data_IF_976864143974
#
_entry.id   IF_976864143974
#
_cell.length_a   1.000
_cell.length_b   1.000
_cell.length_c   1.000
_cell.angle_alpha   90.00
_cell.angle_beta   90.00
_cell.angle_gamma   90.00
#
_symmetry.space_group_name_H-M   'P 1'
#
loop_
_entity.id
_entity.type
_entity.pdbx_description
1 polymer ?
#
# COMPACT_ATOMS: atom_id res chain seq x y z
N UNK A 1 -47.29 -39.14 74.70
CA UNK A 1 -47.06 -37.69 75.23
C UNK A 1 -45.72 -37.44 74.07
N UNK A 2 -45.56 -36.90 73.45
CA UNK A 2 -44.24 -35.70 72.56
C UNK A 2 -44.48 -35.96 71.52
N UNK A 3 -44.96 -35.28 70.66
CA UNK A 3 -45.30 -34.53 69.23
C UNK A 3 -43.56 -34.18 68.96
N UNK A 4 -42.66 -34.68 67.84
CA UNK A 4 -42.10 -34.15 66.83
C UNK A 4 -42.70 -34.04 65.87
N UNK A 5 -42.58 -32.74 64.82
CA UNK A 5 -42.97 -32.03 64.01
C UNK A 5 -41.63 -32.04 62.91
N UNK A 6 -41.49 -33.17 62.32
CA UNK A 6 -40.21 -33.29 60.85
C UNK A 6 -40.15 -32.19 59.95
N UNK A 7 -40.02 -31.02 60.05
CA UNK A 7 -40.03 -29.75 59.34
C UNK A 7 -39.23 -30.24 57.69
N UNK A 8 -39.70 -31.17 56.54
CA UNK A 8 -38.93 -31.09 55.83
C UNK A 8 -38.53 -29.67 54.88
N UNK A 9 -36.71 -29.09 54.70
CA UNK A 9 -36.65 -28.34 54.19
C UNK A 9 -36.96 -29.12 52.60
N UNK A 10 -37.13 -28.61 51.28
CA UNK A 10 -36.68 -28.47 49.97
C UNK A 10 -36.07 -27.32 49.38
N UNK A 11 -34.69 -28.15 49.46
CA UNK A 11 -33.83 -27.39 48.55
C UNK A 11 -33.71 -27.18 47.14
N UNK A 12 -34.81 -26.10 46.65
CA UNK A 12 -34.48 -25.76 45.04
C UNK A 12 -33.16 -25.99 44.28
N UNK A 13 -32.40 -26.38 44.03
CA UNK A 13 -31.25 -26.36 43.04
C UNK A 13 -31.47 -25.80 41.96
N UNK A 14 -31.06 -24.32 42.00
CA UNK A 14 -31.77 -23.69 40.51
C UNK A 14 -30.40 -23.78 40.16
N UNK A 15 -30.38 -24.80 38.87
CA UNK A 15 -29.39 -24.99 37.94
C UNK A 15 -29.28 -23.76 36.58
N UNK A 16 -28.55 -22.82 36.91
CA UNK A 16 -27.99 -21.61 36.15
C UNK A 16 -27.79 -22.49 34.79
N UNK A 17 -28.50 -22.28 33.59
CA UNK A 17 -27.52 -22.49 32.44
C UNK A 17 -26.69 -21.11 31.98
N UNK A 18 -25.40 -21.55 32.10
CA UNK A 18 -24.48 -20.45 31.58
C UNK A 18 -24.70 -20.92 30.11
N UNK A 19 -25.33 -19.95 29.48
CA UNK A 19 -25.61 -20.27 27.51
C UNK A 19 -23.99 -19.01 27.16
N UNK A 20 -22.93 -19.75 27.48
CA UNK A 20 -21.88 -19.17 26.74
C UNK A 20 -21.51 -19.18 25.05
N UNK A 21 -22.62 -17.59 25.34
CA UNK A 21 -22.55 -17.60 23.97
C UNK A 21 -20.97 -17.19 22.91
N UNK A 22 -20.57 -17.97 22.06
CA UNK A 22 -18.98 -17.65 21.95
C UNK A 22 -19.75 -16.94 20.86
N UNK A 23 -19.44 -16.09 21.03
CA UNK A 23 -19.29 -14.43 19.34
C UNK A 23 -17.76 -15.18 18.92
N UNK A 24 -18.15 -16.29 17.87
CA UNK A 24 -16.72 -16.18 16.70
C UNK A 24 -16.48 -14.58 16.52
N UNK A 25 -15.51 -14.31 17.29
CA UNK A 25 -14.72 -13.33 16.56
C UNK A 25 -14.35 -13.24 15.25
N UNK A 26 -15.46 -12.70 14.35
CA UNK A 26 -15.14 -12.77 12.89
C UNK A 26 -13.72 -11.99 12.92
N UNK A 27 -12.27 -12.67 12.70
CA UNK A 27 -11.53 -11.96 12.44
C UNK A 27 -11.66 -10.99 11.16
N UNK A 28 -11.56 -9.98 11.22
CA UNK A 28 -11.58 -8.66 10.10
C UNK A 28 -10.43 -8.54 9.60
N UNK A 29 -10.26 -9.41 8.10
CA UNK A 29 -9.18 -9.06 7.43
C UNK A 29 -9.61 -7.76 6.45
N UNK A 30 -8.69 -6.81 7.03
CA UNK A 30 -8.53 -5.72 5.82
C UNK A 30 -8.23 -5.51 4.55
N UNK A 31 -9.43 -5.99 3.63
CA UNK A 31 -9.07 -5.96 2.17
C UNK A 31 -7.75 -5.18 1.45
N UNK A 32 -7.60 -5.36 0.43
CA UNK A 32 -6.27 -4.92 -0.69
C UNK A 32 -6.58 -3.23 -0.13
N UNK A 33 -5.53 -2.73 -0.62
CA UNK A 33 -5.60 -0.92 -0.57
C UNK A 33 -5.85 -0.87 -1.99
N UNK A 34 -6.84 0.62 -1.63
CA UNK A 34 -7.53 1.58 -3.04
C UNK A 34 -7.12 2.82 -2.93
N UNK A 35 -6.11 3.34 -3.91
CA UNK A 35 -6.02 4.56 -3.48
C UNK A 35 -5.32 5.20 -4.92
N UNK A 36 -4.93 5.93 -5.67
CA UNK A 36 -4.14 6.59 -6.45
C UNK A 36 -2.32 6.63 -6.40
N UNK A 37 -1.97 6.43 -6.93
CA UNK A 37 0.11 6.30 -7.15
C UNK A 37 0.23 7.26 -8.47
N UNK A 38 1.48 8.01 -7.88
CA UNK A 38 1.75 9.24 -9.06
C UNK A 38 2.86 8.51 -10.18
N UNK A 39 3.59 7.01 -10.06
CA UNK A 39 4.39 6.99 -10.78
C UNK A 39 3.87 6.70 -12.31
N UNK A 40 2.78 5.89 -12.80
CA UNK A 40 2.43 5.44 -14.06
C UNK A 40 2.11 6.69 -15.03
N UNK A 41 1.68 7.95 -14.88
CA UNK A 41 1.52 9.05 -15.21
C UNK A 41 2.27 10.14 -14.89
N UNK A 42 3.22 9.98 -14.02
CA UNK A 42 3.93 11.25 -13.47
C UNK A 42 5.50 10.82 -13.75
N UNK A 43 5.66 9.77 -13.39
CA UNK A 43 7.20 9.11 -12.76
C UNK A 43 7.77 10.00 -11.69
N UNK A 44 9.19 10.48 -11.96
CA UNK A 44 9.94 11.51 -11.07
C UNK A 44 9.96 13.14 -11.04
N UNK A 45 8.40 13.14 -12.06
CA UNK A 45 8.36 14.73 -12.66
C UNK A 45 6.85 15.34 -11.40
N UNK A 46 7.27 14.74 -10.26
CA UNK A 46 6.18 15.29 -9.16
C UNK A 46 6.49 16.50 -8.23
N UNK A 47 4.98 17.48 -7.76
CA UNK A 47 6.05 18.45 -6.53
C UNK A 47 4.35 18.00 -5.89
N UNK A 48 4.60 19.11 -4.55
CA UNK A 48 3.64 19.38 -3.58
C UNK A 48 2.20 19.84 -4.59
N UNK A 49 1.55 20.69 -5.64
CA UNK A 49 1.08 20.90 -6.00
C UNK A 49 0.24 20.40 -6.62
N UNK A 50 0.98 19.77 -7.37
CA UNK A 50 0.67 18.16 -8.18
C UNK A 50 -0.34 17.33 -7.04
N UNK A 51 0.79 16.68 -6.06
CA UNK A 51 0.01 15.81 -5.17
C UNK A 51 -1.42 16.19 -4.47
N UNK A 52 -1.85 17.01 -3.94
CA UNK A 52 -2.47 18.21 -4.10
C UNK A 52 -3.59 18.16 -4.17
N UNK A 53 -3.44 18.37 -5.99
CA UNK A 53 -4.88 18.09 -6.76
C UNK A 53 -5.43 17.27 -7.01
N UNK A 54 -4.38 15.58 -7.13
CA UNK A 54 -5.01 14.59 -7.00
C UNK A 54 -5.50 14.01 -5.66
N UNK A 55 -5.16 13.98 -4.87
CA UNK A 55 -5.93 14.24 -3.38
C UNK A 55 -7.29 15.07 -3.33
N UNK A 56 -7.13 16.39 -4.19
CA UNK A 56 -9.01 17.18 -3.71
C UNK A 56 -9.52 16.64 -4.79
N UNK A 57 -8.78 16.01 -6.01
CA UNK A 57 -9.56 15.42 -6.79
C UNK A 57 -10.32 13.46 -6.32
N UNK A 58 -9.85 12.86 -5.83
CA UNK A 58 -10.38 11.62 -5.21
C UNK A 58 -11.68 12.03 -4.50
N UNK A 59 -11.42 13.42 -3.71
CA UNK A 59 -12.69 13.67 -3.18
C UNK A 59 -13.77 14.64 -3.61
N UNK A 60 -13.66 15.22 -4.13
CA UNK A 60 -14.39 15.91 -5.39
C UNK A 60 -14.92 14.87 -6.10
N UNK A 61 -14.58 14.27 -6.73
CA UNK A 61 -14.95 12.96 -7.48
C UNK A 61 -15.72 12.02 -6.42
N UNK A 62 -15.68 11.73 -5.54
CA UNK A 62 -16.39 11.08 -4.94
C UNK A 62 -15.67 9.54 -4.92
N UNK A 63 -14.81 9.09 -5.12
CA UNK A 63 -13.85 8.27 -5.01
C UNK A 63 -13.80 7.52 -3.35
N UNK A 64 -13.45 8.43 -3.00
CA UNK A 64 -13.31 8.18 -1.13
C UNK A 64 -14.36 7.69 -0.74
N UNK A 65 -15.55 7.64 -0.92
CA UNK A 65 -16.90 7.09 -1.02
C UNK A 65 -17.31 5.73 -1.65
N UNK A 66 -16.15 5.00 -2.05
CA UNK A 66 -15.82 3.68 -2.49
C UNK A 66 -15.03 3.10 -2.59
N UNK A 67 -13.65 3.61 -1.93
CA UNK A 67 -12.68 2.83 -0.84
C UNK A 67 -11.68 3.23 -1.32
N UNK A 68 -11.39 4.04 -2.07
CA UNK A 68 -9.76 4.81 -2.66
C UNK A 68 -9.26 5.54 -1.31
N UNK A 69 -9.03 5.57 -0.44
CA UNK A 69 -8.59 6.19 0.40
C UNK A 69 -6.85 6.39 0.88
N UNK A 70 -6.38 5.90 -0.25
CA UNK A 70 -4.57 5.92 -0.37
C UNK A 70 -4.12 7.55 -1.29
N UNK A 71 -3.50 7.87 -0.98
CA UNK A 71 -2.50 8.68 -2.27
C UNK A 71 -1.30 8.69 -1.80
N UNK A 72 -0.34 7.86 -2.99
CA UNK A 72 0.55 7.01 -2.94
C UNK A 72 1.55 8.08 -3.13
N UNK A 73 2.67 8.94 -2.95
CA UNK A 73 3.62 9.53 -3.32
C UNK A 73 4.99 8.71 -4.63
N UNK A 74 5.03 8.27 -4.95
CA UNK A 74 5.99 7.16 -5.65
C UNK A 74 7.44 7.91 -5.47
N UNK A 75 8.40 7.70 -6.33
CA UNK A 75 9.84 8.34 -6.09
C UNK A 75 9.61 9.37 -7.39
N UNK A 76 10.82 10.47 -6.59
CA UNK A 76 10.63 12.12 -7.74
C UNK A 76 10.34 12.98 -6.38
N UNK A 77 10.19 12.64 -5.08
CA UNK A 77 10.61 13.30 -3.87
C UNK A 77 11.90 14.02 -3.05
N UNK A 78 12.40 12.72 -4.22
CA UNK A 78 14.20 13.13 -3.09
C UNK A 78 14.43 14.26 -3.66
N UNK A 79 15.20 14.42 -2.30
CA UNK A 79 16.57 15.96 -2.35
C UNK A 79 18.07 15.79 -2.60
N UNK A 80 18.54 15.11 -1.03
CA UNK A 80 19.78 14.74 -0.57
C UNK A 80 19.62 14.00 0.51
N UNK A 81 20.83 13.65 0.98
CA UNK A 81 21.19 13.57 2.58
C UNK A 81 22.45 14.25 3.06
N UNK A 82 21.93 14.91 3.88
CA UNK A 82 22.89 15.62 4.39
C UNK A 82 24.55 15.21 5.52
N UNK A 83 24.89 15.34 5.83
CA UNK A 83 26.47 14.90 6.30
C UNK A 83 26.01 14.14 7.80
N UNK A 84 24.81 13.82 8.26
CA UNK A 84 24.52 13.07 9.50
C UNK A 84 23.43 12.11 8.87
N UNK A 85 23.26 12.06 7.45
CA UNK A 85 22.82 10.87 6.55
C UNK A 85 21.04 11.31 6.70
N UNK A 86 21.12 12.39 7.54
CA UNK A 86 19.52 12.89 7.38
C UNK A 86 18.93 12.93 5.90
N UNK A 87 18.01 12.29 5.71
CA UNK A 87 16.92 12.57 4.51
C UNK A 87 16.06 13.51 3.76
N UNK A 88 16.41 14.83 3.15
CA UNK A 88 15.89 15.76 2.69
C UNK A 88 14.99 15.71 1.67
N UNK A 89 13.96 15.98 1.60
CA UNK A 89 12.90 16.55 0.62
C UNK A 89 13.87 17.47 -0.44
N UNK A 90 12.92 17.36 -1.64
CA UNK A 90 13.49 18.21 -3.31
C UNK A 90 12.92 19.79 -2.84
N UNK A 91 13.45 20.53 -2.34
CA UNK A 91 13.45 21.50 -2.01
C UNK A 91 12.61 23.13 -2.67
N UNK A 92 12.32 22.49 -4.29
CA UNK A 92 11.39 23.40 -5.32
C UNK A 92 10.09 22.16 -5.38
N UNK A 93 10.76 20.84 -5.37
CA UNK A 93 9.15 19.95 -5.35
C UNK A 93 8.09 20.12 -4.54
N UNK A 94 8.91 19.91 -3.18
CA UNK A 94 8.33 19.92 -2.12
C UNK A 94 8.74 21.01 -0.81
N UNK A 95 8.46 22.41 -1.38
CA UNK A 95 8.81 23.37 0.18
C UNK A 95 8.57 23.66 1.44
N UNK A 96 7.33 22.65 1.48
CA UNK A 96 6.81 22.36 2.40
C UNK A 96 7.40 20.78 3.10
N UNK A 97 7.70 20.23 2.83
CA UNK A 97 8.65 19.38 3.35
C UNK A 97 7.34 18.14 2.91
N UNK A 98 7.80 16.61 3.44
CA UNK A 98 6.75 15.68 2.80
C UNK A 98 5.79 15.34 4.16
N UNK A 99 6.12 15.72 5.38
CA UNK A 99 5.27 16.29 6.45
C UNK A 99 4.03 16.83 5.82
N UNK A 100 4.45 18.21 5.29
CA UNK A 100 2.94 18.90 4.93
C UNK A 100 2.14 18.54 4.48
N UNK A 101 2.20 17.75 3.40
CA UNK A 101 1.46 16.91 2.11
C UNK A 101 1.07 15.67 2.63
N UNK A 102 2.24 14.95 4.04
CA UNK A 102 0.57 14.23 4.38
C UNK A 102 -0.13 14.72 5.55
N UNK A 103 0.55 15.51 6.25
CA UNK A 103 -0.74 16.36 6.86
C UNK A 103 -1.93 16.88 5.48
N UNK A 104 -1.76 17.31 4.89
CA UNK A 104 -2.93 17.67 3.50
C UNK A 104 -3.89 16.51 3.56
N UNK A 105 -3.17 15.86 3.18
CA UNK A 105 -3.98 13.97 2.39
C UNK A 105 -4.56 13.61 3.91
N UNK A 106 -4.11 13.61 5.33
CA UNK A 106 -4.65 13.40 6.08
C UNK A 106 -6.21 14.54 6.64
N UNK A 107 -5.76 15.62 6.35
CA UNK A 107 -6.70 16.81 6.46
C UNK A 107 -8.08 16.19 5.55
N UNK A 108 -7.95 15.97 4.24
CA UNK A 108 -9.20 15.35 3.61
C UNK A 108 -9.95 13.93 3.96
N UNK A 109 -9.21 12.99 5.32
CA UNK A 109 -9.81 11.58 5.51
C UNK A 109 -9.10 10.76 4.64
N UNK A 110 -8.13 11.22 4.45
CA UNK A 110 -6.91 10.08 3.05
C UNK A 110 -6.02 9.42 3.84
N UNK A 111 -5.18 8.33 3.96
CA UNK A 111 -4.41 7.83 3.98
C UNK A 111 -2.94 8.28 2.92
N UNK A 112 -1.61 8.48 3.94
CA UNK A 112 -0.38 9.10 2.68
C UNK A 112 0.44 7.51 2.80
N UNK A 113 0.71 7.75 1.64
CA UNK A 113 1.61 6.81 0.82
C UNK A 113 2.96 7.25 0.33
N UNK A 114 4.05 6.66 1.10
CA UNK A 114 5.30 6.85 0.61
C UNK A 114 6.22 5.78 -0.49
N UNK A 115 7.65 6.20 -1.12
CA UNK A 115 8.03 5.08 -1.66
C UNK A 115 9.23 5.40 -1.25
N UNK A 116 10.33 4.07 -1.51
CA UNK A 116 11.24 3.74 -0.95
C UNK A 116 12.24 2.83 -1.81
N UNK A 117 13.70 2.71 -2.08
CA UNK A 117 14.10 2.00 -2.41
C UNK A 117 15.18 0.94 -1.07
N UNK A 118 15.39 -0.65 -1.40
CA UNK A 118 15.94 -1.04 -0.52
C UNK A 118 17.49 -1.29 -0.74
N UNK A 119 17.83 -0.57 -1.94
CA UNK A 119 19.43 0.01 -2.20
C UNK A 119 19.63 1.06 -1.49
N UNK A 120 20.91 1.66 -2.54
CA UNK A 120 21.55 3.13 -1.95
C UNK A 120 20.64 4.01 -3.32
N UNK A 121 20.30 3.63 -4.37
CA UNK A 121 19.68 4.51 -5.30
C UNK A 121 18.60 4.04 -5.95
N UNK A 122 17.64 4.71 -6.32
CA UNK A 122 16.30 4.45 -6.58
C UNK A 122 16.39 4.36 -7.70
N UNK A 123 14.95 3.77 -8.35
CA UNK A 123 14.64 3.14 -9.53
C UNK A 123 14.55 4.22 -10.76
N UNK A 124 14.03 5.41 -10.39
CA UNK A 124 14.43 6.99 -11.10
C UNK A 124 15.21 7.28 -11.53
N UNK A 125 16.42 7.38 -10.39
CA UNK A 125 17.83 7.30 -10.91
C UNK A 125 18.49 6.61 -11.64
N UNK A 126 18.00 5.45 -11.82
CA UNK A 126 18.73 4.67 -12.85
C UNK A 126 18.16 4.42 -14.41
N UNK A 127 16.99 4.66 -13.85
CA UNK A 127 15.70 4.12 -15.71
C UNK A 127 15.11 6.18 -16.12
N UNK A 128 15.04 6.85 -15.33
CA UNK A 128 14.51 8.37 -15.48
C UNK A 128 15.82 9.25 -15.03
N UNK A 129 16.47 8.83 -14.79
CA UNK A 129 17.59 10.26 -15.12
C UNK A 129 17.55 11.34 -13.75
N UNK A 130 17.17 10.64 -12.74
CA UNK A 130 16.66 11.97 -11.43
C UNK A 130 17.73 11.51 -10.87
N UNK A 131 18.66 13.07 -10.57
CA UNK A 131 19.86 12.86 -10.35
C UNK A 131 19.76 12.98 -8.26
N UNK A 132 18.40 13.41 -7.97
CA UNK A 132 18.17 13.54 -6.48
C UNK A 132 17.84 11.50 -6.20
N UNK A 133 17.65 10.97 -6.77
CA UNK A 133 17.16 9.68 -6.36
C UNK A 133 18.66 8.75 -6.26
N UNK A 134 20.01 9.52 -6.10
CA UNK A 134 21.07 8.78 -5.83
C UNK A 134 21.56 9.18 -4.45
N UNK A 135 21.89 8.00 -3.84
CA UNK A 135 22.14 7.65 -2.51
C UNK A 135 21.17 7.61 -1.34
N UNK A 136 19.64 7.80 -1.70
CA UNK A 136 18.93 8.40 -1.01
C UNK A 136 17.90 7.27 -0.47
N UNK A 137 17.93 5.87 -0.95
CA UNK A 137 17.05 4.50 -0.40
C UNK A 137 17.93 4.28 0.84
N UNK A 138 17.20 3.10 0.74
CA UNK A 138 17.29 2.90 2.13
C UNK A 138 18.39 2.09 3.47
N UNK A 139 19.19 1.79 2.11
CA UNK A 139 20.62 0.93 2.78
C UNK A 139 21.47 1.95 3.57
N UNK A 140 21.82 1.31 4.60
CA UNK A 140 22.37 1.84 5.68
C UNK A 140 21.86 2.74 6.86
N UNK A 141 20.22 3.36 6.41
CA UNK A 141 19.49 4.01 7.12
C UNK A 141 18.18 3.34 7.49
N UNK A 142 17.54 2.14 7.32
CA UNK A 142 16.46 1.92 7.92
C UNK A 142 15.74 2.03 8.84
N UNK A 143 16.27 2.38 9.94
CA UNK A 143 15.88 2.91 11.55
C UNK A 143 15.44 4.24 11.16
N UNK A 144 16.67 5.21 10.68
CA UNK A 144 16.39 6.35 10.49
C UNK A 144 15.70 6.79 9.96
N UNK A 145 15.18 6.40 8.53
CA UNK A 145 14.45 6.66 7.68
C UNK A 145 13.01 6.25 7.64
N UNK A 146 12.78 4.80 8.30
CA UNK A 146 11.90 4.33 9.30
C UNK A 146 10.93 5.23 10.67
N UNK A 147 12.02 5.95 11.20
CA UNK A 147 11.60 6.92 12.13
C UNK A 147 10.96 8.54 11.00
N UNK A 148 11.67 8.36 10.55
CA UNK A 148 11.22 9.88 9.57
C UNK A 148 10.24 9.36 8.63
N UNK A 149 9.92 8.51 8.44
CA UNK A 149 9.05 8.69 7.47
C UNK A 149 7.28 8.19 8.25
N UNK A 150 7.13 7.68 9.53
CA UNK A 150 6.52 6.89 10.09
C UNK A 150 6.33 7.65 11.33
N UNK A 151 6.99 8.34 11.86
CA UNK A 151 7.32 8.75 13.04
C UNK A 151 6.91 10.47 12.81
N UNK A 152 7.85 10.81 12.05
CA UNK A 152 7.77 12.29 11.91
C UNK A 152 6.89 12.85 10.82
N UNK A 153 7.46 11.99 9.42
CA UNK A 153 6.44 12.36 8.27
C UNK A 153 4.70 12.03 8.59
N UNK A 154 4.54 10.71 9.11
CA UNK A 154 3.31 10.68 9.97
C UNK A 154 2.68 9.21 8.47
N UNK A 155 3.25 8.71 7.39
CA UNK A 155 2.90 8.04 6.40
C UNK A 155 2.10 6.80 6.68
N UNK A 156 1.33 6.52 6.28
CA UNK A 156 0.40 4.97 6.34
C UNK A 156 1.15 3.97 5.60
N UNK A 157 1.64 4.24 4.41
CA UNK A 157 2.24 3.02 3.87
C UNK A 157 3.41 3.24 2.94
N UNK A 158 4.01 1.75 2.57
CA UNK A 158 5.33 2.24 1.77
C UNK A 158 5.32 1.41 1.25
N UNK A 159 5.91 1.45 -0.32
CA UNK A 159 6.46 0.93 -1.40
C UNK A 159 8.11 1.03 -1.24
N UNK A 160 8.46 -0.60 -1.45
CA UNK A 160 9.96 -0.66 -1.09
C UNK A 160 10.16 -1.11 -2.56
N UNK A 161 11.16 -0.55 -3.81
CA UNK A 161 11.37 -1.01 -4.92
C UNK A 161 13.17 -2.20 -4.63
N UNK A 162 13.97 -2.58 -5.53
CA UNK A 162 14.89 -2.91 -5.43
C UNK A 162 15.87 -3.25 -6.55
N UNK A 163 15.51 -2.11 -7.23
CA UNK A 163 16.67 -1.63 -8.50
C UNK A 163 17.78 -1.20 -7.80
N UNK A 164 18.60 0.00 -6.68
CA UNK A 164 19.88 -0.14 -6.57
C UNK A 164 20.06 -1.69 -5.61
N UNK A 165 19.15 -2.01 -4.53
CA UNK A 165 19.61 -3.72 -3.92
C UNK A 165 19.80 -4.54 -4.75
N UNK A 166 19.37 -5.04 -6.04
CA UNK A 166 19.95 -5.80 -6.79
C UNK A 166 20.39 -5.59 -7.87
N UNK A 167 20.52 -4.31 -8.18
CA UNK A 167 21.39 -3.97 -9.53
C UNK A 167 22.96 -3.88 -8.95
N UNK A 168 23.04 -3.34 -8.17
CA UNK A 168 24.18 -2.17 -7.90
C UNK A 168 24.90 -3.14 -6.73
N UNK A 169 24.36 -3.31 -5.46
CA UNK A 169 24.63 -4.48 -4.66
C UNK A 169 24.81 -5.87 -4.66
N UNK A 170 23.41 -6.35 -5.23
CA UNK A 170 23.85 -7.47 -5.45
C UNK A 170 23.04 -8.51 -4.02
N UNK A 171 22.67 -7.94 -3.64
CA UNK A 171 21.87 -8.24 -2.00
C UNK A 171 21.02 -9.61 -2.51
N UNK A 172 21.13 -10.41 -1.18
CA UNK A 172 19.98 -11.34 -0.82
C UNK A 172 18.53 -10.54 -0.72
N UNK A 173 17.65 -11.07 -1.28
CA UNK A 173 16.30 -10.46 -1.45
C UNK A 173 15.84 -10.06 -0.06
N UNK A 174 15.64 -11.74 0.42
CA UNK A 174 14.75 -11.96 1.52
C UNK A 174 15.49 -11.39 2.60
N UNK A 175 16.50 -11.51 2.91
CA UNK A 175 17.53 -10.92 4.11
C UNK A 175 17.50 -9.57 3.70
N UNK A 176 17.20 -8.54 3.00
CA UNK A 176 17.24 -7.11 2.91
C UNK A 176 16.06 -6.59 2.67
N UNK A 177 15.38 -7.53 2.52
CA UNK A 177 13.56 -7.01 3.21
C UNK A 177 13.25 -7.53 4.46
N UNK A 178 13.56 -8.63 4.80
CA UNK A 178 13.81 -8.46 6.12
C UNK A 178 14.26 -7.62 7.02
N UNK A 179 15.73 -7.15 6.60
CA UNK A 179 16.20 -6.23 7.73
C UNK A 179 15.56 -4.90 7.76
N UNK A 180 14.67 -4.37 6.09
CA UNK A 180 13.92 -3.20 6.13
C UNK A 180 12.47 -2.96 7.14
N UNK A 181 11.99 -4.44 7.11
CA UNK A 181 10.14 -4.50 7.86
C UNK A 181 10.85 -4.67 9.33
N UNK A 182 12.06 -5.31 9.62
CA UNK A 182 12.56 -5.58 11.35
C UNK A 182 12.85 -3.51 11.51
N UNK A 183 13.26 -3.47 10.96
CA UNK A 183 13.77 -1.52 11.09
C UNK A 183 12.76 -0.99 11.43
N UNK A 184 11.44 -1.17 10.49
CA UNK A 184 9.97 -0.45 10.84
C UNK A 184 9.94 -0.64 11.70
N UNK A 185 9.37 -2.36 12.08
CA UNK A 185 8.67 -2.59 12.77
C UNK A 185 9.20 -2.23 14.24
N UNK A 186 10.36 -1.94 14.70
CA UNK A 186 11.58 -1.72 16.11
C UNK A 186 11.10 -0.21 16.43
N UNK A 187 10.94 0.61 14.75
CA UNK A 187 10.78 1.98 15.29
C UNK A 187 9.32 2.82 15.47
N UNK A 188 8.67 2.29 14.84
CA UNK A 188 6.90 2.48 14.25
C UNK A 188 5.38 1.22 14.99
N UNK A 189 5.26 1.57 16.23
CA UNK A 189 4.12 1.02 16.83
C UNK A 189 3.41 0.78 16.08
N UNK A 190 2.62 1.90 14.71
CA UNK A 190 1.65 1.63 14.23
C UNK A 190 1.79 0.44 13.09
N UNK A 191 0.48 -0.02 12.77
CA UNK A 191 0.84 -0.91 11.26
C UNK A 191 0.63 -0.26 10.45
N UNK A 192 1.55 -0.02 9.52
CA UNK A 192 2.21 0.14 8.29
C UNK A 192 1.89 -0.72 7.48
N UNK A 193 1.31 -0.03 6.37
CA UNK A 193 1.19 -1.21 5.08
C UNK A 193 2.39 -1.36 4.23
N UNK A 194 2.78 -2.17 4.03
CA UNK A 194 4.04 -2.72 3.78
C UNK A 194 3.90 -3.32 1.96
N UNK A 195 4.38 -2.81 0.83
CA UNK A 195 4.20 -3.53 -0.71
C UNK A 195 5.91 -3.62 -0.69
N UNK A 196 6.17 -4.73 -1.13
CA UNK A 196 7.67 -4.94 -1.75
C UNK A 196 7.24 -5.07 -3.22
N UNK A 197 8.01 -4.31 -3.54
CA UNK A 197 8.41 -4.90 -5.73
C UNK A 197 9.49 -4.41 -5.84
N UNK A 198 9.79 -5.76 -6.17
CA UNK A 198 10.86 -6.53 -7.31
C UNK A 198 10.77 -7.24 -8.90
N UNK A 199 9.42 -6.59 -9.33
CA UNK A 199 8.86 -7.10 -10.62
C UNK A 199 8.89 -8.90 -10.90
N UNK A 200 8.62 -9.37 -10.19
CA UNK A 200 8.33 -11.02 -10.12
C UNK A 200 7.90 -11.36 -8.95
N UNK A 201 7.38 -12.60 -8.34
CA UNK A 201 6.84 -12.92 -7.37
C UNK A 201 7.99 -13.53 -6.27
N UNK A 202 8.11 -13.14 -5.07
CA UNK A 202 9.12 -12.77 -4.69
C UNK A 202 9.66 -14.02 -4.30
N UNK A 203 8.68 -14.92 -3.27
CA UNK A 203 8.72 -16.54 -3.05
C UNK A 203 7.73 -16.41 -1.22
N UNK A 204 7.74 -17.57 -0.99
CA UNK A 204 6.67 -18.01 0.38
C UNK A 204 6.84 -17.43 1.16
N UNK A 205 8.08 -16.53 1.74
CA UNK A 205 8.52 -15.71 2.49
C UNK A 205 8.07 -14.49 2.61
N UNK A 206 7.38 -13.34 2.00
CA UNK A 206 6.91 -12.41 1.32
C UNK A 206 5.94 -12.30 2.19
N UNK A 207 5.04 -12.97 2.80
CA UNK A 207 3.65 -13.39 3.16
C UNK A 207 3.75 -12.64 4.62
N UNK A 208 4.92 -13.13 5.11
CA UNK A 208 5.59 -12.81 6.45
C UNK A 208 5.62 -11.56 7.02
N UNK A 209 6.68 -10.26 5.72
CA UNK A 209 6.97 -9.17 5.78
C UNK A 209 5.93 -8.06 5.20
N UNK A 210 5.22 -8.16 4.11
CA UNK A 210 4.63 -7.04 3.74
C UNK A 210 2.77 -7.81 3.52
N UNK A 211 1.97 -7.03 3.59
CA UNK A 211 0.69 -6.85 2.63
C UNK A 211 0.13 -7.18 1.44
N UNK A 212 1.03 -6.39 0.36
CA UNK A 212 1.27 -6.86 -0.90
C UNK A 212 2.37 -6.82 -1.58
N UNK A 213 2.85 -7.41 -2.13
CA UNK A 213 3.85 -7.72 -3.62
C UNK A 213 3.81 -7.44 -4.94
N UNK A 214 4.30 -7.22 -5.45
CA UNK A 214 4.51 -6.71 -7.20
C UNK A 214 4.82 -8.42 -8.10
N UNK A 215 3.83 -9.00 -8.65
CA UNK A 215 3.94 -10.19 -9.33
C UNK A 215 4.76 -10.47 -10.68
N UNK A 216 5.06 -9.09 -11.07
CA UNK A 216 5.11 -8.94 -12.60
C UNK A 216 6.25 -7.59 -12.74
N UNK A 217 6.85 -7.43 -13.73
CA UNK A 217 7.27 -6.23 -14.32
C UNK A 217 6.32 -4.83 -14.04
N UNK A 218 6.67 -3.73 -14.91
CA UNK A 218 5.64 -2.78 -14.92
C UNK A 218 4.59 -2.82 -15.61
N UNK A 219 3.43 -2.40 -15.44
CA UNK A 219 2.26 -2.12 -16.18
C UNK A 219 2.65 -1.06 -17.12
N UNK A 220 1.99 -1.26 -18.88
CA UNK A 220 1.86 -0.26 -19.48
C UNK A 220 0.41 -0.31 -20.19
N UNK A 221 0.28 1.24 -20.92
CA UNK A 221 -1.43 0.95 -20.91
C UNK A 221 -1.64 0.69 -22.74
N UNK A 222 -1.46 -1.03 -22.31
CA UNK A 222 -1.45 -1.55 -23.50
C UNK A 222 -2.28 -3.03 -22.99
N UNK A 223 -3.27 -3.50 -23.56
CA UNK A 223 -3.78 -4.49 -23.73
C UNK A 223 -3.31 -6.04 -23.83
N UNK A 224 -2.08 -5.74 -24.31
CA UNK A 224 -0.53 -6.84 -24.03
C UNK A 224 -0.44 -7.18 -22.74
N UNK A 225 -0.07 -6.06 -22.37
CA UNK A 225 0.11 -5.49 -20.39
C UNK A 225 -0.73 -6.19 -19.71
N UNK A 226 -2.04 -6.30 -19.66
CA UNK A 226 -2.76 -6.48 -19.06
C UNK A 226 -2.90 -8.02 -18.97
N UNK A 227 -3.04 -8.59 -20.43
CA UNK A 227 -3.45 -9.89 -20.40
C UNK A 227 -2.12 -10.78 -19.59
N UNK A 228 -1.11 -10.21 -20.23
CA UNK A 228 0.69 -10.98 -19.23
C UNK A 228 0.48 -10.68 -17.88
N UNK A 229 0.24 -9.48 -17.39
CA UNK A 229 -0.31 -9.29 -16.05
C UNK A 229 -1.23 -11.00 -15.01
N UNK A 230 -2.23 -10.38 -15.86
CA UNK A 230 -3.37 -11.56 -15.33
C UNK A 230 -2.99 -13.27 -15.40
N UNK A 231 -2.11 -13.30 -16.75
CA UNK A 231 -1.09 -14.57 -16.94
C UNK A 231 -0.65 -14.63 -15.53
N UNK A 232 0.17 -14.02 -15.09
CA UNK A 232 1.03 -14.19 -14.42
C UNK A 232 0.54 -14.40 -13.24
N UNK A 233 -0.70 -14.43 -12.39
CA UNK A 233 -1.15 -13.87 -11.48
C UNK A 233 -2.15 -15.38 -11.35
N UNK A 234 -2.40 -16.26 -13.00
CA UNK A 234 -3.50 -17.13 -12.40
C UNK A 234 -2.93 -18.27 -11.69
N UNK A 235 -1.63 -18.81 -11.10
CA UNK A 235 -0.98 -19.65 -10.12
C UNK A 235 -0.74 -19.11 -9.20
N UNK A 236 -0.74 -17.82 -8.50
CA UNK A 236 -0.39 -17.32 -7.41
C UNK A 236 -1.33 -17.27 -6.52
N UNK A 237 -2.94 -17.71 -6.49
CA UNK A 237 -4.02 -17.65 -5.89
C UNK A 237 -3.97 -18.02 -4.46
N UNK A 238 -2.79 -19.21 -4.78
CA UNK A 238 -2.50 -19.97 -3.29
C UNK A 238 -1.23 -19.21 -2.25
N UNK A 239 -1.17 -18.30 -2.62
CA UNK A 239 0.26 -17.39 -2.17
C UNK A 239 -0.32 -16.39 -1.27
N UNK A 240 -1.48 -15.83 -1.58
CA UNK A 240 -2.58 -14.29 -1.44
C UNK A 240 -4.12 -14.77 -0.51
N UNK A 241 -4.18 -14.10 0.04
CA UNK A 241 -5.06 -14.08 1.38
C UNK A 241 -4.77 -13.61 2.33
N UNK A 242 -5.84 -14.23 3.70
CA UNK A 242 -5.94 -13.34 4.66
C UNK A 242 -5.29 -11.86 5.13
N UNK A 243 -5.41 -11.33 4.32
CA UNK A 243 -5.10 -10.25 4.65
C UNK A 243 -3.43 -9.68 3.68
N UNK A 244 -3.33 -10.62 3.22
CA UNK A 244 -1.73 -10.64 2.23
C UNK A 244 -2.42 -10.54 0.81
N UNK A 245 -1.76 -10.29 -0.26
CA UNK A 245 -2.29 -9.99 -1.52
C UNK A 245 -0.99 -9.85 -2.87
N UNK A 246 -1.26 -10.29 -3.81
CA UNK A 246 -0.93 -10.21 -4.97
C UNK A 246 -1.26 -9.10 -5.39
N UNK A 247 -0.01 -8.28 -5.95
CA UNK A 247 0.24 -6.76 -6.32
C UNK A 247 -0.05 -7.38 -8.35
N UNK A 248 -0.82 -6.85 -8.69
CA UNK A 248 -0.74 -7.04 -10.00
C UNK A 248 -0.41 -5.28 -10.78
N UNK A 249 0.24 -4.72 -10.08
CA UNK A 249 0.12 -3.11 -10.41
C UNK A 249 -0.82 -2.34 -10.70
N UNK A 250 -0.63 -1.03 -10.69
CA UNK A 250 -1.43 -0.53 -10.90
C UNK A 250 -2.65 -0.60 -12.26
N UNK A 251 -3.79 0.52 -11.42
CA UNK A 251 -5.03 0.71 -12.94
C UNK A 251 -4.69 1.22 -13.98
N UNK A 252 -4.82 0.88 -15.12
CA UNK A 252 -4.28 1.84 -16.61
C UNK A 252 -5.76 2.43 -16.96
N UNK A 253 -6.74 2.55 -15.72
CA UNK A 253 -8.01 3.18 -16.63
C UNK A 253 -7.68 4.24 -16.53
N UNK A 254 -8.36 5.30 -17.74
CA UNK A 254 -8.27 6.55 -18.17
C UNK A 254 -7.19 6.42 -19.01
N UNK A 255 -6.16 6.00 -19.23
CA UNK A 255 -4.93 5.73 -19.91
C UNK A 255 -4.80 5.30 -21.06
N UNK A 256 -5.88 5.26 -21.83
CA UNK A 256 -5.95 4.73 -23.04
C UNK A 256 -6.43 3.78 -23.60
N UNK A 257 -6.32 2.50 -22.76
CA UNK A 257 -7.60 1.27 -23.26
C UNK A 257 -9.01 1.78 -23.70
N UNK A 258 -9.08 0.73 -24.53
CA UNK A 258 -10.52 0.95 -25.04
C UNK A 258 -11.25 0.37 -23.53
N UNK A 259 -12.58 1.15 -24.09
CA UNK A 259 -13.96 0.53 -22.79
C UNK A 259 -13.24 -0.79 -22.12
N UNK A 260 -14.07 -1.77 -22.86
CA UNK A 260 -14.34 -3.24 -23.12
C UNK A 260 -12.71 -3.85 -22.27
N UNK A 261 -11.70 -3.17 -22.84
CA UNK A 261 -10.02 -3.02 -22.10
C UNK A 261 -10.36 -2.80 -20.50
N UNK A 262 -10.65 -1.64 -20.47
CA UNK A 262 -10.81 -0.94 -19.13
C UNK A 262 -11.70 -2.12 -17.84
N UNK A 263 -12.94 -2.41 -18.77
CA UNK A 263 -13.96 -2.95 -17.48
C UNK A 263 -13.29 -4.83 -17.76
N UNK A 264 -12.66 -5.16 -18.11
CA UNK A 264 -11.96 -6.65 -18.14
C UNK A 264 -10.69 -6.74 -17.34
N UNK A 265 -9.76 -5.44 -17.24
CA UNK A 265 -8.69 -5.19 -16.69
C UNK A 265 -9.03 -4.77 -15.02
N UNK A 266 -10.18 -3.92 -15.14
CA UNK A 266 -10.98 -3.52 -13.44
C UNK A 266 -11.51 -4.81 -12.96
N UNK A 267 -11.95 -5.77 -13.47
CA UNK A 267 -12.75 -6.76 -13.46
C UNK A 267 -12.05 -7.66 -12.64
N UNK A 268 -10.47 -7.87 -13.63
CA UNK A 268 -9.70 -9.16 -13.46
C UNK A 268 -8.88 -8.47 -12.50
N UNK A 269 -8.52 -6.93 -12.09
CA UNK A 269 -7.96 -7.34 -10.55
C UNK A 269 -8.94 -7.06 -8.90
N UNK A 270 -9.86 -7.27 -9.72
CA UNK A 270 -11.26 -6.64 -8.75
C UNK A 270 -11.27 -8.68 -8.14
N UNK A 271 -11.65 -9.42 -8.86
CA UNK A 271 -11.69 -10.93 -9.16
C UNK A 271 -10.54 -11.39 -8.50
N UNK A 272 -9.46 -10.79 -9.21
CA UNK A 272 -8.03 -11.74 -7.96
C UNK A 272 -7.43 -11.08 -7.12
N UNK A 273 -8.25 -9.92 -6.23
CA UNK A 273 -7.98 -9.70 -5.10
C UNK A 273 -7.19 -8.47 -5.00
N UNK A 274 -6.30 -8.01 -6.11
CA UNK A 274 -5.02 -6.95 -6.40
C UNK A 274 -5.50 -5.62 -5.36
N UNK A 275 -4.60 -5.15 -5.04
CA UNK A 275 -4.63 -3.73 -4.93
C UNK A 275 -5.51 -2.62 -6.18
N UNK A 276 -6.22 -1.49 -5.50
CA UNK A 276 -6.44 -1.35 -6.61
C UNK A 276 -6.28 0.51 -6.47
N UNK A 277 -5.05 0.71 -7.21
CA UNK A 277 -4.05 1.84 -6.98
C UNK A 277 -4.35 2.45 -8.78
N UNK A 278 -5.28 3.69 -8.87
CA UNK A 278 -5.09 4.51 -9.91
C UNK A 278 -4.20 4.84 -10.57
N UNK A 279 -3.62 5.11 -12.06
CA UNK A 279 -2.49 5.38 -12.46
C UNK A 279 -2.85 6.62 -13.34
N UNK A 280 -3.51 6.83 -13.58
CA UNK A 280 -4.20 8.17 -14.11
C UNK A 280 -4.11 9.69 -13.32
N UNK A 281 -4.39 10.58 -14.07
CA UNK A 281 -4.84 12.29 -14.04
C UNK A 281 -5.88 12.14 -13.56
N UNK A 282 -6.13 12.58 -12.38
CA UNK A 282 -7.82 12.25 -11.59
C UNK A 282 -8.49 13.89 -11.93
N UNK A 283 -7.61 14.26 -12.45
CA UNK A 283 -8.00 16.01 -12.91
C UNK A 283 -8.95 15.72 -14.37
N UNK A 284 -8.10 15.08 -15.26
CA UNK A 284 -8.67 14.81 -16.17
C UNK A 284 -9.19 13.35 -16.61
N UNK A 285 -9.62 12.25 -15.79
CA UNK A 285 -10.40 11.06 -15.86
C UNK A 285 -11.38 11.45 -16.86
N UNK A 286 -11.67 10.43 -17.73
CA UNK A 286 -12.66 10.32 -18.51
C UNK A 286 -13.78 9.78 -17.60
N UNK A 287 -14.89 10.43 -18.11
CA UNK A 287 -16.44 10.25 -17.56
C UNK A 287 -16.47 8.68 -17.42
N UNK A 288 -16.61 8.00 -18.48
CA UNK A 288 -16.85 6.76 -18.19
C UNK A 288 -15.90 5.76 -17.67
N UNK A 289 -14.81 5.96 -17.61
CA UNK A 289 -13.61 5.41 -16.69
C UNK A 289 -13.87 5.87 -15.07
N UNK A 290 -14.34 7.03 -14.63
CA UNK A 290 -14.53 7.65 -13.53
C UNK A 290 -15.70 6.69 -13.03
N UNK A 291 -16.79 6.22 -13.81
CA UNK A 291 -17.80 5.85 -13.85
C UNK A 291 -17.99 4.33 -13.23
N UNK A 292 -17.05 3.60 -14.33
CA UNK A 292 -16.37 2.22 -14.29
C UNK A 292 -15.34 2.21 -12.69
N UNK A 293 -14.47 2.97 -12.44
CA UNK A 293 -14.01 2.70 -10.91
C UNK A 293 -14.65 3.08 -9.78
N UNK A 294 -15.81 3.67 -10.29
CA UNK A 294 -16.84 3.73 -8.98
C UNK A 294 -18.12 2.57 -8.91
N UNK A 295 -17.51 1.61 -9.53
CA UNK A 295 -18.50 0.64 -9.20
C UNK A 295 -18.17 -0.29 -7.98
N UNK A 296 -19.59 -0.36 -7.35
CA UNK A 296 -19.91 -1.22 -6.29
C UNK A 296 -19.81 -2.61 -6.34
N UNK A 297 -20.26 -3.24 -7.89
CA UNK A 297 -20.84 -4.79 -8.12
C UNK A 297 -19.59 -5.30 -8.36
#
# INVERSE_FOLDING_TARGET
MKNTNLKKCFTASLLGIIALGGYAQVNYVEPPIMGWSSWNTYRVNINEELIKKQADAMISQGLDKVGYHFINIDDGFFGFRDEKGILHTHPQRFPNGMKGIADYIHSLGLKAGIYSEAGANTCGSLWDGDKNGVGVGLYGFEHQDANLFFNEWGFDFIKIDYCGAGQQLDLEEQERYTEIVNAIREVCPRNISLNICRWAYPGTWVSSLARSWRISGDITPSWESVKYIIDKNLYLSAFAGNGHYNDMDMLEIGRGLKPEEEETHFGMWCIMSSPLLIGCDLTAIPASSLQLLKNKE
#
